data_IF_589329203886
#
_entry.id   IF_589329203886
#
_cell.length_a   1.000
_cell.length_b   1.000
_cell.length_c   1.000
_cell.angle_alpha   90.00
_cell.angle_beta   90.00
_cell.angle_gamma   90.00
#
_symmetry.space_group_name_H-M   'P 1'
#
loop_
_entity.id
_entity.type
_entity.pdbx_description
1 polymer ?
#
# COMPACT_ATOMS: atom_id res chain seq x y z
N UNK A 1 -63.04 -54.39 -15.14
CA UNK A 1 -62.13 -53.98 -15.50
C UNK A 1 -62.39 -52.53 -15.38
N UNK A 2 -61.67 -51.32 -14.14
CA UNK A 2 -61.23 -50.53 -13.92
C UNK A 2 -61.18 -50.02 -12.64
N UNK A 3 -59.68 -50.24 -12.09
CA UNK A 3 -59.44 -49.49 -10.88
C UNK A 3 -58.62 -48.38 -10.87
N UNK A 4 -59.30 -47.17 -10.35
CA UNK A 4 -59.52 -45.77 -10.30
C UNK A 4 -58.14 -46.11 -9.15
N UNK A 5 -56.57 -45.65 -9.74
CA UNK A 5 -55.56 -45.50 -8.60
C UNK A 5 -55.55 -43.89 -8.34
N UNK A 6 -55.48 -43.38 -6.94
CA UNK A 6 -55.29 -41.90 -6.80
C UNK A 6 -54.11 -41.72 -6.75
N UNK A 7 -52.87 -40.94 -7.75
CA UNK A 7 -51.82 -40.70 -7.09
C UNK A 7 -51.87 -39.35 -6.51
N UNK A 8 -51.50 -39.46 -5.20
CA UNK A 8 -50.79 -38.20 -4.49
C UNK A 8 -50.17 -37.51 -4.83
N UNK A 9 -49.88 -36.38 -5.61
CA UNK A 9 -48.26 -35.62 -5.68
C UNK A 9 -48.07 -34.64 -4.58
N UNK A 10 -47.03 -35.46 -3.54
CA UNK A 10 -46.62 -35.01 -2.54
C UNK A 10 -45.91 -33.64 -3.00
N UNK A 11 -46.10 -32.55 -3.46
CA UNK A 11 -45.09 -31.78 -3.71
C UNK A 11 -44.04 -31.21 -2.50
N UNK A 12 -42.92 -31.65 -2.70
CA UNK A 12 -41.53 -31.67 -2.09
C UNK A 12 -41.35 -30.29 -2.27
N UNK A 13 -41.58 -29.21 -1.16
CA UNK A 13 -41.30 -27.35 -1.11
C UNK A 13 -39.41 -28.21 -0.56
N UNK A 14 -38.81 -27.45 -1.69
CA UNK A 14 -37.44 -27.43 -1.23
C UNK A 14 -36.82 -25.98 -0.76
N UNK A 15 -37.10 -26.18 0.77
CA UNK A 15 -35.90 -25.14 1.21
C UNK A 15 -34.98 -25.22 1.24
N UNK A 16 -34.72 -24.10 -0.10
CA UNK A 16 -33.47 -23.68 -0.36
C UNK A 16 -32.62 -23.23 1.04
N UNK A 17 -31.90 -24.19 1.17
CA UNK A 17 -31.10 -24.24 2.68
C UNK A 17 -30.50 -22.01 2.54
N UNK A 18 -30.61 -21.57 3.51
CA UNK A 18 -29.87 -20.37 4.10
C UNK A 18 -28.55 -19.97 3.12
N UNK A 19 -28.13 -19.34 2.36
CA UNK A 19 -26.99 -19.40 1.45
C UNK A 19 -25.84 -18.64 2.74
N UNK A 20 -24.92 -19.57 3.17
CA UNK A 20 -24.32 -18.78 3.86
C UNK A 20 -22.87 -17.99 3.96
N UNK A 21 -22.72 -16.90 4.88
CA UNK A 21 -21.51 -16.20 4.34
C UNK A 21 -20.53 -16.05 5.31
N UNK A 22 -19.43 -15.78 5.21
CA UNK A 22 -18.88 -15.58 6.44
C UNK A 22 -18.94 -14.40 7.32
N UNK A 23 -18.53 -14.74 8.70
CA UNK A 23 -19.28 -13.02 9.52
C UNK A 23 -17.83 -12.35 9.71
N UNK A 24 -17.77 -11.14 9.85
CA UNK A 24 -17.00 -10.50 9.77
C UNK A 24 -15.88 -10.77 11.07
N UNK A 25 -14.57 -10.47 10.61
CA UNK A 25 -13.43 -11.07 11.48
C UNK A 25 -13.62 -9.97 12.65
N UNK A 26 -13.34 -10.92 13.72
CA UNK A 26 -12.45 -9.95 15.08
C UNK A 26 -11.38 -9.35 14.47
N UNK A 27 -11.20 -8.41 14.53
CA UNK A 27 -9.15 -7.86 13.61
C UNK A 27 -9.17 -6.77 14.56
N UNK A 28 -8.12 -7.13 15.75
CA UNK A 28 -7.51 -5.92 16.26
C UNK A 28 -5.86 -5.62 15.80
N UNK A 29 -5.64 -4.52 15.98
CA UNK A 29 -4.78 -3.61 16.08
C UNK A 29 -3.34 -4.61 17.18
N UNK A 30 -2.40 -5.31 16.79
CA UNK A 30 -1.62 -5.95 17.66
C UNK A 30 -0.15 -5.93 17.42
N UNK A 31 1.03 -6.21 17.79
CA UNK A 31 1.11 -5.96 19.36
C UNK A 31 0.98 -4.29 19.77
N UNK A 32 1.18 -3.75 18.90
CA UNK A 32 0.96 -2.32 19.28
C UNK A 32 0.06 -1.74 18.82
N UNK A 33 -0.97 -0.63 19.71
CA UNK A 33 -2.23 -0.15 19.32
C UNK A 33 -2.26 0.85 18.41
N UNK A 34 -3.40 1.09 17.88
CA UNK A 34 -3.35 2.64 17.46
C UNK A 34 -3.23 3.56 18.09
N UNK A 35 -2.99 5.10 17.47
CA UNK A 35 -2.60 6.10 18.15
C UNK A 35 -3.83 6.76 19.04
N UNK A 36 -5.00 6.50 18.45
CA UNK A 36 -6.20 6.66 18.62
C UNK A 36 -7.26 5.13 19.08
N UNK A 37 -8.16 5.17 19.71
CA UNK A 37 -8.77 3.90 19.59
C UNK A 37 -9.82 3.88 18.20
N UNK A 38 -9.92 3.15 17.19
CA UNK A 38 -11.32 2.95 16.36
C UNK A 38 -12.66 3.50 16.91
N UNK A 39 -13.15 3.72 15.84
CA UNK A 39 -14.94 3.85 15.91
C UNK A 39 -15.32 2.98 16.22
N UNK A 40 -16.65 2.84 16.86
CA UNK A 40 -16.97 1.33 17.28
C UNK A 40 -17.92 1.26 16.31
N UNK A 41 -17.98 -0.12 15.98
CA UNK A 41 -19.18 -0.71 14.74
C UNK A 41 -20.45 -0.86 15.54
N UNK A 42 -21.44 -0.23 14.23
CA UNK A 42 -22.58 -0.69 14.70
C UNK A 42 -22.89 -2.64 13.58
N UNK A 43 -24.00 -3.40 14.38
CA UNK A 43 -24.52 -4.60 13.87
C UNK A 43 -25.05 -4.15 12.92
N UNK A 44 -24.63 -5.26 11.82
CA UNK A 44 -25.46 -5.56 10.32
C UNK A 44 -26.87 -5.87 10.46
N UNK A 45 -27.69 -5.60 10.13
CA UNK A 45 -29.10 -6.31 9.92
C UNK A 45 -29.78 -6.78 8.75
N UNK A 46 -29.06 -6.63 7.43
CA UNK A 46 -29.16 -6.91 5.85
C UNK A 46 -28.06 -7.62 5.43
N UNK A 47 -28.43 -8.25 4.28
CA UNK A 47 -27.70 -8.78 3.61
C UNK A 47 -28.04 -9.30 1.85
N UNK A 48 -27.01 -8.61 1.28
CA UNK A 48 -27.32 -8.79 -0.27
C UNK A 48 -26.57 -9.61 -0.61
N UNK A 49 -26.82 -10.55 -1.40
CA UNK A 49 -25.94 -11.46 -2.39
C UNK A 49 -26.20 -10.81 -3.77
N UNK A 50 -24.87 -10.79 -4.31
CA UNK A 50 -24.58 -10.29 -5.59
C UNK A 50 -24.79 -11.49 -6.45
N UNK A 51 -25.51 -11.48 -7.51
CA UNK A 51 -25.45 -12.73 -8.23
C UNK A 51 -25.22 -12.53 -9.84
N UNK A 52 -23.93 -12.83 -9.83
CA UNK A 52 -23.16 -12.83 -11.12
C UNK A 52 -23.23 -12.75 -12.18
N UNK A 53 -23.06 -13.03 -13.75
CA UNK A 53 -23.70 -12.82 -14.29
C UNK A 53 -23.38 -14.39 -15.01
N UNK A 54 -24.39 -14.52 -15.75
CA UNK A 54 -24.47 -16.35 -16.09
C UNK A 54 -22.92 -16.54 -17.31
N UNK A 55 -22.40 -15.72 -17.69
CA UNK A 55 -21.33 -15.70 -18.96
C UNK A 55 -20.12 -14.85 -18.24
N UNK A 56 -19.14 -16.04 -18.11
CA UNK A 56 -17.88 -15.37 -17.52
C UNK A 56 -17.60 -13.88 -17.98
N UNK A 57 -16.47 -13.15 -17.75
CA UNK A 57 -16.11 -11.74 -17.86
C UNK A 57 -17.44 -10.93 -18.57
N UNK A 58 -18.26 -10.92 -18.37
CA UNK A 58 -19.81 -10.15 -18.63
C UNK A 58 -19.78 -9.52 -17.26
N UNK A 59 -19.66 -8.28 -17.80
CA UNK A 59 -19.67 -6.99 -16.88
C UNK A 59 -21.06 -6.95 -15.59
N UNK A 60 -20.46 -7.43 -14.10
CA UNK A 60 -21.09 -7.05 -13.12
C UNK A 60 -21.31 -5.74 -12.11
N UNK A 61 -20.72 -4.67 -12.59
CA UNK A 61 -20.62 -3.58 -12.38
C UNK A 61 -21.85 -2.68 -11.54
N UNK A 62 -22.92 -3.12 -12.30
CA UNK A 62 -24.15 -2.26 -12.16
C UNK A 62 -25.02 -3.00 -11.04
N UNK A 63 -24.96 -4.53 -10.98
CA UNK A 63 -25.40 -5.55 -10.63
C UNK A 63 -24.83 -5.08 -8.91
N UNK A 64 -23.33 -4.95 -8.67
CA UNK A 64 -22.50 -4.90 -7.80
C UNK A 64 -23.01 -3.70 -6.79
N UNK A 65 -23.09 -1.97 -7.76
CA UNK A 65 -23.34 -1.05 -7.10
C UNK A 65 -24.77 -1.45 -6.25
N UNK A 66 -25.49 -1.51 -7.59
CA UNK A 66 -27.40 -2.05 -6.53
C UNK A 66 -27.38 -2.85 -5.94
N UNK A 67 -26.13 -3.67 -5.14
CA UNK A 67 -26.22 -4.60 -3.98
C UNK A 67 -25.75 -3.37 -2.76
N UNK A 68 -24.96 -2.74 -2.67
CA UNK A 68 -24.40 -1.59 -2.32
C UNK A 68 -25.32 -0.78 -2.00
N UNK A 69 -25.73 -0.15 -2.33
CA UNK A 69 -27.08 0.98 -2.66
C UNK A 69 -28.31 0.49 -1.90
N UNK A 70 -28.39 -1.16 -1.97
CA UNK A 70 -29.84 -2.06 -1.06
C UNK A 70 -28.92 -2.08 0.48
N UNK A 71 -27.88 -2.46 0.76
CA UNK A 71 -27.56 -2.68 1.84
C UNK A 71 -26.48 -1.64 2.43
N UNK A 72 -26.94 -0.13 2.14
CA UNK A 72 -26.13 0.65 2.56
C UNK A 72 -26.76 0.74 3.88
N UNK A 73 -26.63 1.86 4.79
CA UNK A 73 -27.16 1.56 6.10
C UNK A 73 -27.60 0.50 6.81
N UNK A 74 -26.06 -0.14 7.04
CA UNK A 74 -26.23 -1.39 8.74
C UNK A 74 -26.24 -2.59 7.75
N UNK A 75 -26.00 -3.04 6.57
CA UNK A 75 -26.00 -4.09 5.86
C UNK A 75 -24.64 -4.54 5.60
N UNK A 76 -24.73 -5.93 5.21
CA UNK A 76 -23.70 -6.55 4.66
C UNK A 76 -23.99 -7.43 2.79
N UNK A 77 -23.43 -6.61 2.07
CA UNK A 77 -22.90 -7.24 0.92
C UNK A 77 -21.62 -8.63 0.73
N UNK A 78 -22.29 -9.51 0.00
CA UNK A 78 -21.68 -10.83 -0.27
C UNK A 78 -21.09 -11.07 -1.89
N UNK A 79 -20.01 -11.02 -1.76
CA UNK A 79 -19.48 -11.68 -3.27
C UNK A 79 -18.60 -12.40 -3.12
N UNK A 80 -19.32 -13.59 -3.41
CA UNK A 80 -19.30 -14.95 -2.93
C UNK A 80 -18.65 -16.01 -4.27
N UNK A 81 -18.54 -15.46 -5.50
CA UNK A 81 -18.41 -15.88 -6.65
C UNK A 81 -17.48 -15.11 -7.55
N UNK A 82 -17.35 -15.85 -8.98
CA UNK A 82 -16.03 -14.84 -9.84
C UNK A 82 -17.71 -13.79 -10.37
N UNK A 83 -16.52 -12.26 -10.47
CA UNK A 83 -17.64 -11.31 -10.86
C UNK A 83 -16.40 -10.64 -11.59
N UNK A 84 -17.37 -9.70 -12.89
CA UNK A 84 -15.94 -8.92 -13.26
C UNK A 84 -16.61 -7.50 -13.53
N UNK A 85 -15.37 -6.59 -13.06
CA UNK A 85 -15.92 -4.91 -13.02
C UNK A 85 -15.37 -4.31 -14.16
N UNK A 86 -16.25 -4.13 -15.59
CA UNK A 86 -16.21 -3.19 -16.63
C UNK A 86 -16.65 -1.60 -16.98
N UNK A 87 -17.26 -0.93 -15.85
CA UNK A 87 -17.29 0.46 -15.39
C UNK A 87 -16.79 0.75 -13.99
N UNK A 88 -16.57 2.09 -13.76
CA UNK A 88 -16.23 2.59 -12.33
C UNK A 88 -16.88 2.57 -11.80
N UNK A 89 -16.31 2.08 -10.50
CA UNK A 89 -17.32 1.96 -9.23
C UNK A 89 -17.08 2.82 -7.99
N UNK A 90 -18.02 3.74 -8.18
CA UNK A 90 -17.61 4.72 -6.77
C UNK A 90 -18.92 4.39 -5.17
N UNK A 91 -18.18 3.94 -4.26
CA UNK A 91 -18.60 3.31 -3.27
C UNK A 91 -18.05 4.34 -1.85
N UNK A 92 -17.71 5.74 -2.10
CA UNK A 92 -18.02 6.32 -0.95
C UNK A 92 -18.87 6.78 -0.25
N UNK A 93 -20.29 6.61 -0.64
CA UNK A 93 -21.43 6.63 0.22
C UNK A 93 -21.70 5.70 1.20
N UNK A 94 -21.22 4.84 1.46
CA UNK A 94 -21.18 3.83 2.14
C UNK A 94 -21.13 4.32 3.35
N UNK A 95 -21.78 3.36 4.30
CA UNK A 95 -22.32 4.08 6.05
C UNK A 95 -22.95 2.62 6.61
N UNK A 96 -21.74 1.95 7.56
CA UNK A 96 -22.43 0.85 8.36
C UNK A 96 -22.10 -0.19 7.49
N UNK A 97 -21.42 -0.43 6.77
CA UNK A 97 -21.63 -1.68 5.65
C UNK A 97 -20.11 -2.76 5.87
N UNK A 98 -20.84 -3.53 5.89
CA UNK A 98 -19.94 -5.10 5.82
C UNK A 98 -19.69 -5.75 3.96
N UNK A 99 -18.36 -6.24 3.61
CA UNK A 99 -18.26 -6.75 2.56
C UNK A 99 -17.91 -8.00 2.48
N UNK A 100 -18.39 -9.06 2.96
CA UNK A 100 -18.10 -10.37 2.79
C UNK A 100 -17.67 -10.94 1.42
N UNK A 101 -16.07 -10.74 0.90
CA UNK A 101 -15.52 -10.68 -0.32
C UNK A 101 -15.00 -12.27 -0.14
N UNK A 102 -15.15 -13.41 -0.72
CA UNK A 102 -14.57 -14.85 -0.51
C UNK A 102 -14.67 -15.14 -2.03
N UNK A 103 -14.97 -15.14 -2.80
CA UNK A 103 -14.74 -14.88 -4.04
C UNK A 103 -13.86 -14.12 -5.07
N UNK A 104 -14.07 -13.78 -6.59
CA UNK A 104 -13.07 -13.39 -7.00
C UNK A 104 -13.25 -12.40 -7.81
N UNK A 105 -13.25 -10.69 -7.57
CA UNK A 105 -13.12 -9.69 -8.44
C UNK A 105 -12.22 -9.31 -9.59
N UNK A 106 -12.70 -9.40 -10.86
CA UNK A 106 -11.82 -9.27 -11.92
C UNK A 106 -12.05 -7.80 -12.69
N UNK A 107 -11.14 -7.11 -13.27
CA UNK A 107 -10.99 -6.18 -14.13
C UNK A 107 -11.27 -6.37 -15.36
N UNK A 108 -12.30 -6.00 -16.46
CA UNK A 108 -11.92 -6.19 -17.71
C UNK A 108 -10.42 -5.27 -18.58
N UNK A 109 -9.92 -6.03 -19.29
CA UNK A 109 -8.23 -5.13 -19.65
C UNK A 109 -8.66 -4.60 -20.75
N UNK A 110 -9.36 -4.09 -21.50
CA UNK A 110 -9.58 -2.55 -22.38
C UNK A 110 -9.62 -1.20 -21.84
N UNK A 111 -8.04 -0.88 -21.87
CA UNK A 111 -7.34 0.24 -21.66
C UNK A 111 -7.85 1.35 -22.27
N UNK A 112 -8.00 0.97 -23.19
CA UNK A 112 -8.71 2.57 -24.09
C UNK A 112 -10.32 3.07 -23.61
N UNK A 113 -10.61 1.58 -23.13
CA UNK A 113 -11.99 2.41 -22.41
C UNK A 113 -11.80 2.79 -21.06
N UNK A 114 -10.88 2.37 -20.37
CA UNK A 114 -10.86 2.38 -18.37
C UNK A 114 -9.76 3.84 -18.79
N UNK A 115 -9.21 4.56 -20.08
CA UNK A 115 -8.45 5.52 -19.50
C UNK A 115 -9.08 6.90 -19.31
N UNK A 116 -10.21 7.05 -20.04
CA UNK A 116 -11.02 8.50 -19.84
C UNK A 116 -11.93 8.32 -18.61
N UNK A 117 -12.43 6.77 -17.94
CA UNK A 117 -13.47 6.54 -16.88
C UNK A 117 -12.94 6.44 -15.61
N UNK A 118 -11.33 6.44 -15.41
CA UNK A 118 -11.26 6.13 -14.17
C UNK A 118 -11.18 7.20 -13.14
N UNK A 119 -11.70 7.10 -11.95
CA UNK A 119 -11.12 8.20 -10.99
C UNK A 119 -10.14 9.29 -10.92
N UNK A 120 -9.77 10.23 -11.13
CA UNK A 120 -8.17 10.49 -11.41
C UNK A 120 -8.12 11.19 -9.53
N UNK A 121 -6.80 11.49 -9.46
CA UNK A 121 -6.05 12.42 -8.51
C UNK A 121 -4.92 13.22 -8.56
N UNK A 122 -5.09 14.12 -8.44
CA UNK A 122 -3.82 15.25 -8.50
C UNK A 122 -2.71 14.82 -8.61
N UNK A 123 -2.30 14.21 -7.48
CA UNK A 123 -1.15 13.56 -7.11
C UNK A 123 -0.33 12.39 -7.79
N UNK A 124 0.62 13.25 -8.31
CA UNK A 124 1.05 11.85 -9.13
C UNK A 124 0.28 11.30 -10.24
N UNK A 125 -0.80 12.21 -11.24
CA UNK A 125 -1.40 11.69 -11.78
C UNK A 125 -2.23 10.20 -11.61
N UNK A 126 -1.87 9.89 -10.40
CA UNK A 126 -2.86 8.32 -9.87
C UNK A 126 -4.07 8.59 -10.06
N UNK A 127 -4.65 7.44 -10.36
CA UNK A 127 -6.16 7.05 -10.67
C UNK A 127 -6.87 5.62 -10.25
N UNK A 128 -7.73 5.35 -10.31
CA UNK A 128 -8.32 4.05 -9.87
C UNK A 128 -9.56 3.72 -10.73
N UNK A 129 -10.41 2.78 -10.73
CA UNK A 129 -11.91 2.42 -11.41
C UNK A 129 -12.57 1.35 -10.29
N UNK A 130 -12.30 2.02 -9.34
CA UNK A 130 -12.78 1.22 -8.06
C UNK A 130 -12.73 1.49 -6.61
N UNK A 131 -13.48 2.45 -5.96
CA UNK A 131 -12.93 3.53 -4.21
C UNK A 131 -14.07 3.01 -3.78
N UNK A 132 -13.52 2.83 -3.08
CA UNK A 132 -14.31 2.78 -1.53
C UNK A 132 -14.51 3.75 -0.61
N UNK A 133 -15.34 4.02 -0.02
CA UNK A 133 -14.96 5.27 1.45
C UNK A 133 -16.22 5.28 1.98
N UNK A 134 -16.83 6.35 2.84
CA UNK A 134 -18.04 6.39 3.82
C UNK A 134 -17.29 6.33 5.32
N UNK A 135 -18.32 6.04 5.97
CA UNK A 135 -18.37 5.59 7.83
C UNK A 135 -18.74 4.09 8.08
N UNK A 136 -17.65 3.66 8.65
CA UNK A 136 -17.83 2.46 9.38
C UNK A 136 -18.03 0.99 8.31
N UNK A 137 -16.85 1.01 7.48
CA UNK A 137 -16.98 0.28 6.50
C UNK A 137 -16.20 -0.81 6.61
N UNK A 138 -16.80 -2.34 6.36
CA UNK A 138 -15.34 -3.60 7.52
C UNK A 138 -15.62 -4.64 5.74
N UNK A 139 -14.60 -4.69 5.12
CA UNK A 139 -13.92 -5.28 4.09
C UNK A 139 -13.52 -6.87 4.04
N UNK A 140 -13.78 -7.99 3.73
CA UNK A 140 -13.22 -9.21 4.22
C UNK A 140 -13.42 -10.23 3.30
N UNK A 141 -12.34 -11.46 3.39
CA UNK A 141 -12.60 -12.14 2.51
C UNK A 141 -11.52 -13.67 3.17
N UNK A 142 -11.10 -13.68 4.39
CA UNK A 142 -10.70 -14.93 4.94
C UNK A 142 -9.66 -15.11 4.51
N UNK A 143 -8.68 -15.03 3.69
CA UNK A 143 -7.72 -15.66 3.25
C UNK A 143 -8.05 -16.11 1.75
N UNK A 144 -9.64 -15.88 1.46
CA UNK A 144 -9.24 -16.59 0.10
C UNK A 144 -9.97 -15.73 -0.70
N UNK A 145 -10.63 -14.40 -0.77
CA UNK A 145 -11.07 -13.16 -1.42
C UNK A 145 -9.80 -12.58 -2.38
N UNK A 146 -10.39 -13.05 -3.25
CA UNK A 146 -9.38 -11.99 -4.46
C UNK A 146 -9.90 -11.13 -5.20
N UNK A 147 -8.92 -10.01 -5.38
CA UNK A 147 -8.80 -9.23 -6.68
C UNK A 147 -7.98 -9.25 -7.40
N UNK A 148 -8.18 -9.16 -8.69
CA UNK A 148 -7.23 -9.77 -9.44
C UNK A 148 -7.22 -8.58 -10.41
N UNK A 149 -6.15 -7.39 -10.52
CA UNK A 149 -6.09 -6.36 -11.62
C UNK A 149 -6.15 -6.76 -12.77
N UNK A 150 -5.99 -7.97 -13.29
CA UNK A 150 -5.50 -8.73 -14.81
C UNK A 150 -4.05 -7.77 -15.43
N UNK A 151 -3.28 -7.21 -14.63
CA UNK A 151 -2.75 -6.05 -15.01
C UNK A 151 -1.56 -6.47 -15.88
N UNK A 152 -1.72 -7.76 -17.01
CA UNK A 152 -0.10 -7.70 -18.06
C UNK A 152 -0.04 -6.93 -19.19
N UNK A 153 -1.86 -6.70 -19.66
CA UNK A 153 -1.68 -5.51 -20.71
C UNK A 153 -1.26 -4.22 -20.29
N UNK A 154 -1.60 -3.54 -19.17
CA UNK A 154 -1.11 -2.49 -18.68
C UNK A 154 0.45 -2.55 -18.71
N UNK A 155 1.10 -3.52 -17.93
CA UNK A 155 2.35 -3.63 -18.15
C UNK A 155 3.25 -3.74 -19.46
N UNK A 156 2.54 -4.03 -20.47
CA UNK A 156 3.07 -3.97 -21.85
C UNK A 156 3.06 -2.45 -22.50
N UNK A 157 1.83 -1.86 -22.14
CA UNK A 157 1.43 -0.61 -22.84
C UNK A 157 2.14 0.13 -22.28
N UNK A 158 2.35 0.30 -21.01
CA UNK A 158 3.42 1.36 -20.46
C UNK A 158 5.20 0.82 -20.31
N UNK A 159 5.63 -0.37 -21.44
CA UNK A 159 6.57 -0.38 -21.43
C UNK A 159 6.89 0.31 -22.65
N UNK A 160 5.56 0.54 -23.72
CA UNK A 160 5.91 1.30 -24.92
C UNK A 160 5.42 2.98 -24.77
N UNK A 161 4.70 3.45 -23.40
CA UNK A 161 4.40 4.67 -23.32
C UNK A 161 4.55 5.19 -22.00
N UNK A 162 5.40 5.35 -21.09
CA UNK A 162 5.39 5.69 -19.99
C UNK A 162 4.80 6.59 -18.96
N UNK A 163 3.83 7.84 -20.01
CA UNK A 163 3.28 9.03 -19.61
C UNK A 163 1.59 8.12 -18.68
N UNK A 164 1.40 6.52 -19.35
CA UNK A 164 0.07 5.88 -19.55
C UNK A 164 -0.61 5.96 -18.12
N UNK A 165 -1.57 6.74 -17.59
CA UNK A 165 -2.19 6.48 -16.23
C UNK A 165 -2.92 5.35 -15.72
N UNK A 166 -2.07 4.36 -15.24
CA UNK A 166 -2.56 2.86 -14.98
C UNK A 166 -3.31 3.11 -13.45
N UNK A 167 -4.44 2.11 -13.33
CA UNK A 167 -5.51 2.40 -12.52
C UNK A 167 -4.84 1.36 -11.27
N UNK A 168 -5.11 2.07 -10.01
CA UNK A 168 -4.98 1.42 -8.79
C UNK A 168 -5.81 0.51 -8.49
N UNK A 169 -5.38 -1.00 -7.85
CA UNK A 169 -6.83 -2.11 -7.98
C UNK A 169 -7.40 -1.51 -6.65
N UNK A 170 -7.32 -1.17 -5.50
CA UNK A 170 -7.75 -0.96 -4.34
C UNK A 170 -7.54 0.33 -3.63
N UNK A 171 -8.52 1.39 -3.86
CA UNK A 171 -8.51 2.44 -3.28
C UNK A 171 -9.33 3.02 -1.99
N UNK A 172 -9.05 2.79 -0.62
CA UNK A 172 -9.98 4.06 0.06
C UNK A 172 -9.80 5.52 -0.06
N UNK A 173 -11.07 6.10 -0.19
CA UNK A 173 -10.88 7.24 0.06
C UNK A 173 -11.95 7.81 0.01
N UNK A 174 -11.84 8.77 1.64
CA UNK A 174 -12.70 9.25 2.54
C UNK A 174 -13.24 8.14 3.24
N UNK A 175 -12.59 7.12 4.13
CA UNK A 175 -13.19 6.06 4.70
C UNK A 175 -12.89 6.39 6.05
N UNK A 176 -14.06 6.70 7.04
CA UNK A 176 -13.66 7.01 8.52
C UNK A 176 -14.41 6.03 9.54
N UNK A 177 -13.35 4.91 9.88
CA UNK A 177 -13.57 3.60 10.57
C UNK A 177 -13.97 3.02 9.98
N UNK A 178 -13.06 1.73 10.13
CA UNK A 178 -13.34 0.30 9.16
C UNK A 178 -12.45 -0.73 9.25
N UNK A 179 -12.12 -1.43 8.78
CA UNK A 179 -10.86 -2.69 8.41
C UNK A 179 -10.92 -3.15 7.06
N UNK A 180 -9.53 -3.61 6.49
CA UNK A 180 -9.69 -4.25 5.69
C UNK A 180 -8.85 -5.63 5.69
N UNK A 181 -9.35 -7.05 5.43
CA UNK A 181 -8.48 -8.13 6.08
C UNK A 181 -8.72 -9.05 4.88
N UNK A 182 -7.69 -9.93 5.19
CA UNK A 182 -7.87 -11.47 4.72
C UNK A 182 -8.06 -11.34 2.98
N UNK A 183 -7.76 -10.25 2.22
CA UNK A 183 -7.62 -10.17 0.72
C UNK A 183 -6.53 -11.00 0.44
N UNK A 184 -6.60 -11.64 -0.80
CA UNK A 184 -5.51 -11.59 -2.03
C UNK A 184 -5.62 -10.22 -2.64
N UNK A 185 -4.70 -9.44 -2.88
CA UNK A 185 -4.80 -8.56 -4.28
C UNK A 185 -3.75 -9.26 -5.33
N UNK A 186 -3.74 -9.67 -6.36
CA UNK A 186 -3.33 -9.81 -7.88
C UNK A 186 -3.06 -9.07 -8.84
N UNK A 187 -2.21 -9.02 -9.35
CA UNK A 187 -1.65 -8.45 -10.58
C UNK A 187 -2.09 -7.05 -10.69
N UNK A 188 -1.97 -5.65 -9.91
CA UNK A 188 -2.30 -4.97 -10.51
C UNK A 188 -1.71 -4.04 -11.45
N UNK A 189 -2.51 -3.20 -12.00
CA UNK A 189 -1.89 -2.48 -13.11
C UNK A 189 -1.16 -1.45 -12.57
N UNK A 190 -1.09 -0.85 -11.38
CA UNK A 190 -0.49 -0.40 -10.75
C UNK A 190 -0.09 -0.03 -9.53
N UNK A 191 -0.02 0.67 -8.81
CA UNK A 191 -0.15 0.71 -6.91
C UNK A 191 -1.15 -0.20 -6.72
N UNK A 192 -0.72 -1.51 -5.84
CA UNK A 192 -2.24 -1.77 -5.33
C UNK A 192 -3.04 -1.44 -4.34
N UNK A 193 -2.46 -1.13 -3.56
CA UNK A 193 -3.65 -0.07 -2.68
C UNK A 193 -3.24 1.62 -2.46
N UNK A 194 -3.95 2.39 -2.26
CA UNK A 194 -3.98 3.80 -1.93
C UNK A 194 -5.10 4.02 -0.68
N UNK A 195 -4.58 4.50 0.81
CA UNK A 195 -5.18 5.10 1.24
C UNK A 195 -5.44 6.29 1.86
N UNK A 196 -6.28 7.11 0.63
CA UNK A 196 -6.74 8.41 0.53
C UNK A 196 -7.55 8.95 1.34
N UNK A 197 -7.23 10.51 2.02
CA UNK A 197 -8.02 11.35 2.63
C UNK A 197 -9.22 10.34 3.70
N UNK A 198 -8.52 9.31 4.85
CA UNK A 198 -8.89 8.57 5.12
C UNK A 198 -8.40 7.99 6.59
N UNK A 199 -9.24 7.68 7.58
CA UNK A 199 -8.90 7.60 9.39
C UNK A 199 -9.90 6.79 9.89
N UNK A 200 -8.98 6.03 10.79
CA UNK A 200 -9.26 5.12 11.19
C UNK A 200 -9.52 3.59 11.05
N UNK A 201 -8.37 3.45 10.24
CA UNK A 201 -8.47 2.33 9.40
C UNK A 201 -7.94 1.07 9.56
N UNK A 202 -8.24 -0.03 10.04
CA UNK A 202 -7.01 -1.31 10.39
C UNK A 202 -7.07 -2.12 8.95
N UNK A 203 -5.74 -2.54 8.54
CA UNK A 203 -5.36 -3.57 7.14
C UNK A 203 -4.86 -4.45 8.13
N UNK A 204 -5.23 -5.46 7.76
CA UNK A 204 -4.46 -6.91 8.24
C UNK A 204 -4.72 -8.26 7.55
N UNK A 205 -3.52 -9.12 7.41
CA UNK A 205 -3.78 -10.18 6.77
C UNK A 205 -4.10 -10.59 5.62
N UNK A 206 -3.36 -9.15 4.31
CA UNK A 206 -3.40 -9.22 2.82
C UNK A 206 -2.19 -9.46 2.79
N UNK A 207 -2.29 -10.34 1.20
CA UNK A 207 -1.59 -11.08 0.38
C UNK A 207 -1.47 -10.61 -0.90
N UNK A 208 -0.26 -9.97 -1.10
CA UNK A 208 0.09 -8.91 -2.29
C UNK A 208 1.04 -9.92 -2.92
N UNK A 209 0.59 -9.78 -4.54
CA UNK A 209 1.33 -10.69 -5.55
C UNK A 209 1.23 -10.42 -7.00
N UNK A 210 2.41 -9.72 -7.43
CA UNK A 210 2.31 -9.45 -8.93
C UNK A 210 3.37 -9.62 -9.53
N UNK A 211 3.49 -10.44 -10.71
CA UNK A 211 4.60 -10.79 -11.59
C UNK A 211 4.48 -10.28 -12.54
N UNK A 212 4.79 -9.95 -13.74
CA UNK A 212 4.87 -10.01 -15.69
C UNK A 212 5.09 -11.28 -15.93
N UNK A 213 4.60 -11.66 -16.54
CA UNK A 213 4.36 -12.85 -17.27
C UNK A 213 5.57 -12.80 -18.85
N UNK A 214 5.81 -11.39 -18.77
CA UNK A 214 6.40 -11.52 -20.15
C UNK A 214 7.56 -10.71 -20.14
N UNK A 215 8.33 -10.22 -20.69
CA UNK A 215 9.82 -9.42 -20.71
C UNK A 215 9.59 -8.47 -20.28
N UNK A 216 8.27 -7.27 -20.87
CA UNK A 216 8.33 -6.00 -19.68
C UNK A 216 7.55 -5.83 -18.45
N UNK A 217 8.73 -5.14 -17.58
CA UNK A 217 8.24 -5.11 -16.21
C UNK A 217 7.15 -4.80 -15.86
N UNK A 218 6.82 -5.90 -14.98
CA UNK A 218 5.61 -5.21 -13.74
C UNK A 218 6.11 -3.70 -13.29
N UNK A 219 6.20 -2.34 -13.95
CA UNK A 219 6.38 -1.60 -12.81
C UNK A 219 5.85 -0.70 -11.74
N UNK A 220 6.16 0.05 -10.89
CA UNK A 220 5.30 0.67 -9.91
C UNK A 220 4.02 -0.35 -9.13
N UNK A 221 4.26 -1.24 -8.46
CA UNK A 221 3.41 -2.18 -7.86
C UNK A 221 3.73 -1.90 -6.08
N UNK A 222 3.43 -0.89 -5.74
CA UNK A 222 3.48 -0.30 -4.41
C UNK A 222 2.34 -1.15 -3.76
N UNK A 223 2.76 -1.64 -2.46
CA UNK A 223 2.12 -2.38 -1.88
C UNK A 223 1.30 -1.52 -0.84
N UNK A 224 1.21 -0.54 -0.52
CA UNK A 224 0.08 0.30 0.50
C UNK A 224 1.11 2.02 -0.39
N UNK A 225 0.02 2.90 -0.45
CA UNK A 225 0.56 4.02 0.02
C UNK A 225 -0.82 5.06 0.66
N UNK A 226 0.05 5.50 1.76
CA UNK A 226 -0.88 6.45 2.53
C UNK A 226 -0.70 7.83 1.67
N UNK A 227 -2.04 8.60 1.87
CA UNK A 227 -1.82 10.06 1.39
C UNK A 227 -3.20 10.72 2.24
N UNK A 228 -2.73 11.91 3.07
CA UNK A 228 -3.87 12.79 3.47
C UNK A 228 -4.52 11.69 4.69
N UNK A 229 -4.13 10.99 5.69
CA UNK A 229 -4.54 10.69 6.27
C UNK A 229 -4.13 9.98 7.43
N UNK A 230 -4.83 9.61 8.52
CA UNK A 230 -4.68 9.52 9.74
C UNK A 230 -5.32 8.17 10.58
N UNK A 231 -3.73 8.04 11.43
CA UNK A 231 -4.90 6.63 12.60
C UNK A 231 -4.99 5.27 11.57
N UNK A 232 -3.99 5.50 11.08
CA UNK A 232 -4.39 3.66 10.19
C UNK A 232 -2.70 3.03 11.00
N UNK A 233 -3.12 1.86 10.83
CA UNK A 233 -2.73 0.04 11.13
C UNK A 233 -2.47 -0.50 9.71
N UNK A 234 -1.27 -0.87 9.85
CA UNK A 234 -1.23 -1.72 8.24
C UNK A 234 -0.57 -3.28 9.07
N UNK A 235 -1.01 -4.20 9.12
CA UNK A 235 -0.40 -5.35 9.96
C UNK A 235 -0.07 -6.79 9.34
N UNK A 236 0.69 -7.65 9.58
CA UNK A 236 0.47 -8.95 8.67
C UNK A 236 0.45 -9.70 7.87
N UNK A 237 1.05 -9.10 7.11
CA UNK A 237 0.94 -8.72 5.78
C UNK A 237 2.09 -9.59 5.06
N UNK A 238 1.57 -10.01 3.47
CA UNK A 238 2.57 -10.52 2.94
C UNK A 238 2.86 -10.17 1.42
N UNK A 239 3.67 -10.01 1.17
CA UNK A 239 3.89 -8.94 -0.45
C UNK A 239 5.05 -9.59 -0.78
N UNK A 240 4.60 -9.92 -2.27
CA UNK A 240 5.73 -10.48 -3.40
C UNK A 240 5.51 -9.53 -4.27
N UNK A 241 6.15 -8.24 -4.54
CA UNK A 241 5.92 -7.35 -6.12
C UNK A 241 7.00 -6.39 -5.92
N UNK A 242 7.12 -5.52 -7.11
CA UNK A 242 7.83 -4.66 -7.11
C UNK A 242 7.40 -3.16 -6.96
N UNK A 243 8.66 -2.53 -6.55
CA UNK A 243 8.50 -0.75 -6.20
C UNK A 243 7.88 -0.86 -4.52
N UNK A 244 7.52 0.22 -4.09
CA UNK A 244 7.39 0.08 -2.08
C UNK A 244 7.17 -0.98 -1.69
N UNK A 245 7.42 -1.42 -0.25
CA UNK A 245 6.18 -2.27 0.44
C UNK A 245 4.92 -1.57 1.26
N UNK A 246 5.55 -0.26 1.68
CA UNK A 246 4.56 0.76 2.25
C UNK A 246 5.34 1.96 1.57
N UNK A 247 4.68 3.27 1.27
CA UNK A 247 4.89 4.95 0.95
C UNK A 247 4.06 5.48 1.93
N UNK A 248 4.80 6.64 2.47
CA UNK A 248 4.12 7.38 3.14
C UNK A 248 4.34 8.58 2.77
N UNK A 249 3.13 8.95 1.90
CA UNK A 249 3.06 10.03 1.26
C UNK A 249 1.93 11.56 1.78
N UNK A 250 2.20 12.66 1.13
CA UNK A 250 2.08 13.85 1.99
C UNK A 250 0.87 14.11 3.19
N UNK A 251 0.77 14.24 3.89
CA UNK A 251 -0.18 14.21 4.92
C UNK A 251 -0.60 13.14 5.30
N UNK A 252 0.50 11.97 5.57
CA UNK A 252 0.30 10.81 6.49
C UNK A 252 0.70 11.37 7.86
N UNK A 253 -0.55 11.01 8.50
CA UNK A 253 -0.10 10.75 10.30
C UNK A 253 -0.83 9.72 11.26
N UNK A 254 0.26 9.72 11.90
CA UNK A 254 -0.35 8.28 13.19
C UNK A 254 -0.57 7.15 12.36
N UNK A 255 0.49 6.42 11.84
CA UNK A 255 0.32 5.44 11.13
C UNK A 255 1.45 3.98 11.54
N UNK A 256 1.12 3.23 11.99
CA UNK A 256 1.72 1.69 12.43
C UNK A 256 1.36 0.70 11.37
N UNK A 257 3.12 0.28 10.89
CA UNK A 257 2.82 -0.80 10.17
C UNK A 257 3.87 -2.09 11.24
N UNK A 258 3.05 -3.12 11.37
CA UNK A 258 3.83 -4.32 11.81
C UNK A 258 3.68 -5.15 11.29
N UNK A 259 4.55 -6.28 11.74
CA UNK A 259 4.32 -7.41 11.10
C UNK A 259 4.17 -7.76 10.04
N UNK A 260 4.98 -7.12 8.48
CA UNK A 260 5.29 -7.63 7.61
C UNK A 260 6.18 -8.10 7.28
N UNK A 261 5.98 -8.87 5.98
CA UNK A 261 7.20 -9.43 5.59
C UNK A 261 7.23 -8.98 3.68
N UNK A 262 7.88 -8.00 3.46
CA UNK A 262 8.18 -7.81 2.14
C UNK A 262 8.97 -8.56 1.47
N UNK A 263 9.07 -9.01 0.03
CA UNK A 263 9.94 -9.67 -0.85
C UNK A 263 9.93 -8.42 -2.08
N UNK A 264 10.97 -8.71 -2.89
CA UNK A 264 11.26 -7.71 -3.63
C UNK A 264 10.95 -6.53 -3.97
N UNK A 265 10.75 -5.37 -3.32
CA UNK A 265 10.24 -4.20 -2.90
C UNK A 265 11.39 -3.02 -3.03
N UNK A 266 11.00 -2.06 -2.66
CA UNK A 266 11.69 -0.26 -2.61
C UNK A 266 12.13 0.22 -1.48
N UNK A 267 11.49 -0.70 -0.51
CA UNK A 267 11.67 -0.80 0.99
C UNK A 267 10.14 0.01 1.60
N UNK A 268 10.37 0.47 2.96
CA UNK A 268 9.22 1.10 3.76
C UNK A 268 9.31 2.31 3.80
N UNK A 269 9.11 2.91 2.73
CA UNK A 269 9.52 4.61 2.14
C UNK A 269 8.72 5.75 2.84
N UNK A 270 9.04 6.55 3.48
CA UNK A 270 8.85 8.12 3.59
C UNK A 270 9.00 8.80 2.55
N UNK A 271 7.72 8.82 1.96
CA UNK A 271 8.20 10.19 0.87
C UNK A 271 7.39 8.81 -0.80
N UNK A 272 7.97 9.85 -1.99
CA UNK A 272 8.68 11.10 -2.26
C UNK A 272 7.52 12.29 -1.40
N UNK A 273 8.42 13.42 -0.82
CA UNK A 273 7.74 14.44 -0.51
C UNK A 273 8.80 15.30 -0.66
N UNK A 274 8.34 16.83 -1.16
CA UNK A 274 8.32 18.60 -1.51
C UNK A 274 8.68 18.20 -2.79
N UNK A 275 7.54 17.34 -3.79
CA UNK A 275 7.68 17.35 -5.19
C UNK A 275 7.16 18.58 -5.61
N UNK A 276 5.94 19.13 -4.77
CA UNK A 276 5.26 20.33 -5.93
C UNK A 276 6.14 21.73 -4.93
N UNK A 277 6.09 22.82 -5.60
CA UNK A 277 6.62 23.78 -4.52
C UNK A 277 5.24 25.15 -3.99
N UNK A 278 3.94 24.51 -4.43
CA UNK A 278 2.56 25.16 -4.63
C UNK A 278 2.30 24.35 -2.96
N UNK A 279 2.94 23.19 -2.68
CA UNK A 279 2.40 22.37 -1.31
C UNK A 279 3.63 22.67 -0.82
N UNK A 280 3.10 22.13 1.10
CA UNK A 280 3.51 21.46 2.02
C UNK A 280 3.61 20.65 2.87
N UNK A 281 4.08 19.30 2.49
CA UNK A 281 4.42 17.62 3.04
C UNK A 281 4.46 17.84 3.96
N UNK A 282 3.75 17.33 4.83
CA UNK A 282 3.60 16.96 6.18
C UNK A 282 3.79 15.06 6.20
N UNK A 283 4.39 14.45 6.75
CA UNK A 283 4.49 13.14 7.56
C UNK A 283 4.87 13.05 8.89
N UNK A 284 4.02 12.39 9.94
CA UNK A 284 4.41 12.50 11.35
C UNK A 284 3.97 11.42 11.62
N UNK A 285 4.28 11.01 13.40
CA UNK A 285 4.41 9.91 14.19
C UNK A 285 4.05 8.45 12.99
N UNK A 286 5.48 7.95 13.02
CA UNK A 286 5.43 6.40 12.01
C UNK A 286 6.05 5.95 12.92
N UNK A 287 5.13 4.60 13.28
CA UNK A 287 6.15 3.42 13.97
C UNK A 287 5.72 2.10 13.17
N UNK A 288 7.20 1.79 12.62
CA UNK A 288 7.31 0.46 12.09
C UNK A 288 8.25 -0.57 12.87
N UNK A 289 7.41 -1.72 12.88
CA UNK A 289 7.45 -2.73 14.03
C UNK A 289 8.07 -4.01 13.44
N UNK A 290 9.02 -4.73 13.81
CA UNK A 290 8.99 -6.23 13.73
C UNK A 290 8.94 -6.31 12.01
N UNK A 291 9.42 -5.89 11.33
CA UNK A 291 9.03 -6.15 10.03
C UNK A 291 10.45 -6.75 9.00
N UNK A 292 10.07 -7.80 8.40
CA UNK A 292 11.11 -8.75 7.46
C UNK A 292 10.69 -8.01 5.82
N UNK A 293 12.23 -7.55 5.51
CA UNK A 293 12.64 -7.32 4.06
C UNK A 293 13.59 -7.90 3.70
N UNK A 294 12.89 -8.48 2.19
CA UNK A 294 13.79 -9.17 1.70
C UNK A 294 13.97 -9.27 -0.10
N UNK A 295 14.98 -9.12 -0.53
CA UNK A 295 15.62 -8.71 -1.75
C UNK A 295 14.92 -7.58 -2.13
N UNK A 296 15.13 -6.68 -1.07
CA UNK A 296 14.68 -5.13 -1.83
C UNK A 296 15.61 -4.40 -1.98
N UNK A 297 15.57 -2.92 -2.86
CA UNK A 297 16.47 -2.13 -2.87
C UNK A 297 16.71 -1.57 -1.56
N UNK A 298 16.16 -0.75 -0.98
CA UNK A 298 16.15 -0.54 0.32
C UNK A 298 15.16 -1.01 1.84
N UNK A 299 15.82 -1.40 2.90
CA UNK A 299 15.05 -1.53 3.74
C UNK A 299 14.33 -0.49 4.37
N UNK A 300 14.56 0.31 5.60
CA UNK A 300 14.06 1.50 6.07
C UNK A 300 14.51 2.43 5.06
N UNK A 301 13.50 3.50 4.23
CA UNK A 301 13.91 4.79 3.22
C UNK A 301 13.33 5.68 3.78
N UNK A 302 14.17 6.67 3.65
CA UNK A 302 13.56 8.27 3.69
C UNK A 302 14.11 9.02 2.28
N UNK A 303 12.76 9.46 1.55
CA UNK A 303 12.93 10.08 0.04
C UNK A 303 12.23 11.50 0.17
N UNK A 304 13.01 12.41 0.06
CA UNK A 304 12.58 14.18 -0.36
C UNK A 304 13.48 14.69 -1.38
N UNK A 305 12.68 15.35 -2.17
CA UNK A 305 13.21 16.02 -3.53
C UNK A 305 13.89 17.03 -2.72
N UNK A 306 14.93 17.52 -3.69
CA UNK A 306 15.37 18.77 -3.44
C UNK A 306 15.08 20.19 -3.83
N UNK A 307 15.25 21.27 -3.47
CA UNK A 307 14.93 22.28 -3.51
C UNK A 307 14.93 23.35 -4.67
N UNK A 308 14.78 22.16 -6.03
CA UNK A 308 14.85 22.69 -7.37
C UNK A 308 13.82 21.83 -8.22
N UNK A 309 12.64 22.31 -8.84
CA UNK A 309 12.46 21.41 -9.91
C UNK A 309 13.38 20.40 -10.78
N UNK A 310 13.12 19.18 -10.48
CA UNK A 310 13.95 18.00 -11.37
C UNK A 310 13.12 17.45 -12.46
N UNK A 311 13.72 17.48 -13.64
CA UNK A 311 12.85 16.43 -14.31
C UNK A 311 13.94 14.45 -14.18
N UNK A 312 12.99 13.82 -13.27
CA UNK A 312 13.61 12.58 -12.60
C UNK A 312 13.41 11.54 -13.80
N UNK A 313 11.68 11.40 -14.81
CA UNK A 313 11.43 10.33 -15.37
C UNK A 313 10.13 10.95 -16.35
N UNK A 314 10.08 10.37 -17.71
CA UNK A 314 8.69 10.53 -18.25
C UNK A 314 7.44 10.83 -17.03
N UNK A 315 6.95 11.69 -17.18
CA UNK A 315 5.42 11.94 -16.73
C UNK A 315 5.59 11.88 -15.17
N UNK A 316 7.17 11.92 -14.30
CA UNK A 316 7.93 12.54 -13.09
C UNK A 316 8.45 13.04 -12.86
N UNK A 317 8.00 14.24 -12.81
CA UNK A 317 9.08 15.13 -11.94
C UNK A 317 8.56 16.23 -10.62
N UNK A 318 9.68 16.96 -10.16
CA UNK A 318 9.09 17.89 -9.04
C UNK A 318 10.48 18.13 -8.35
N UNK A 319 10.27 19.19 -7.00
CA UNK A 319 11.29 19.54 -6.23
C UNK A 319 10.91 20.68 -5.96
N UNK A 320 11.36 21.61 -5.39
CA UNK A 320 11.35 23.04 -4.29
C UNK A 320 10.03 23.10 -3.58
N UNK A 321 9.24 21.51 -3.07
CA UNK A 321 8.29 21.86 -2.37
C UNK A 321 8.94 21.38 -0.68
N UNK A 322 8.76 22.20 0.09
CA UNK A 322 8.61 22.47 1.62
C UNK A 322 7.84 21.51 2.65
N UNK A 323 8.06 21.25 3.58
CA UNK A 323 7.36 20.45 4.34
C UNK A 323 8.63 19.63 5.87
N UNK A 324 7.86 18.58 6.32
CA UNK A 324 8.56 18.48 7.33
C UNK A 324 8.24 16.69 7.30
N UNK A 325 9.63 16.02 7.93
CA UNK A 325 8.98 14.60 8.48
C UNK A 325 9.53 14.41 9.91
N UNK A 326 8.60 14.16 10.99
CA UNK A 326 9.02 14.19 11.99
C UNK A 326 8.69 12.80 12.65
N UNK A 327 8.98 12.68 13.97
CA UNK A 327 8.38 10.94 14.80
C UNK A 327 8.59 9.92 14.31
N UNK A 328 9.60 9.43 13.52
CA UNK A 328 10.04 7.94 12.59
C UNK A 328 10.35 7.28 13.54
N UNK A 329 9.63 5.78 13.80
CA UNK A 329 10.54 5.24 14.20
C UNK A 329 10.63 3.71 13.18
N UNK A 330 11.55 2.70 13.01
CA UNK A 330 11.83 1.70 12.34
C UNK A 330 12.65 0.58 14.04
N UNK A 331 11.85 0.12 14.28
CA UNK A 331 12.18 -1.24 15.29
C UNK A 331 12.06 -2.86 14.85
N UNK A 332 12.64 -3.12 15.16
CA UNK A 332 12.83 -4.79 14.96
C UNK A 332 12.68 -5.22 13.67
N UNK A 333 13.68 -4.70 12.64
CA UNK A 333 13.88 -4.62 11.57
C UNK A 333 15.04 -6.16 11.10
N UNK A 334 14.35 -6.68 9.99
CA UNK A 334 15.17 -7.49 10.02
C UNK A 334 15.60 -7.89 8.18
N UNK A 335 16.78 -7.73 7.71
CA UNK A 335 17.49 -7.49 6.67
C UNK A 335 17.87 -8.76 6.17
N UNK A 336 17.00 -9.20 4.78
CA UNK A 336 17.76 -10.56 4.07
C UNK A 336 18.27 -9.74 2.69
N UNK A 337 19.11 -9.77 2.54
CA UNK A 337 19.58 -9.58 0.54
C UNK A 337 19.23 -8.45 0.25
N UNK A 338 18.92 -7.09 1.22
CA UNK A 338 18.68 -6.17 0.52
C UNK A 338 19.71 -5.01 0.35
N UNK A 339 19.69 -4.17 -1.12
CA UNK A 339 20.88 -3.63 -1.41
C UNK A 339 21.24 -2.86 -0.25
N UNK A 340 20.65 -1.80 0.49
CA UNK A 340 20.78 -0.98 1.60
C UNK A 340 19.78 -1.51 2.78
N UNK A 341 20.29 -1.61 3.69
CA UNK A 341 18.94 -1.58 4.85
C UNK A 341 18.57 -0.29 5.36
N UNK A 342 19.41 0.99 5.61
CA UNK A 342 19.03 2.12 5.51
C UNK A 342 19.24 2.89 4.40
N UNK A 343 18.13 3.74 4.08
CA UNK A 343 18.70 5.26 3.37
C UNK A 343 17.63 6.38 4.20
N UNK A 344 18.96 7.59 3.88
CA UNK A 344 17.82 8.88 4.05
C UNK A 344 18.75 9.49 2.44
N UNK A 345 17.66 10.11 1.77
CA UNK A 345 17.99 10.64 0.69
C UNK A 345 17.03 12.12 0.27
N UNK A 346 17.71 12.97 0.55
CA UNK A 346 17.38 14.36 0.31
C UNK A 346 17.76 15.32 -1.20
N UNK A 347 17.89 13.90 -2.09
CA UNK A 347 18.53 14.43 -3.37
C UNK A 347 17.13 13.44 -4.68
N UNK A 348 16.47 13.21 -3.80
CA UNK A 348 15.11 12.33 -4.65
C UNK A 348 14.98 12.78 -5.99
N UNK A 349 15.47 11.95 -6.95
CA UNK A 349 14.65 12.61 -8.28
C UNK A 349 15.79 13.63 -8.88
N UNK A 350 17.05 13.54 -8.73
CA UNK A 350 18.02 14.23 -9.23
C UNK A 350 19.58 13.28 -9.01
N UNK A 351 20.22 12.88 -10.28
CA UNK A 351 21.38 12.30 -10.42
C UNK A 351 22.62 13.40 -10.48
N UNK A 352 22.71 14.33 -9.97
CA UNK A 352 23.77 15.54 -10.41
C UNK A 352 23.78 16.07 -8.76
N UNK A 353 24.96 15.41 -8.43
CA UNK A 353 25.03 15.90 -6.67
C UNK A 353 25.58 16.90 -6.38
N UNK A 354 26.16 17.77 -7.50
CA UNK A 354 26.40 19.45 -7.32
C UNK A 354 25.28 20.16 -7.41
N UNK A 355 24.44 19.95 -8.26
CA UNK A 355 23.06 20.67 -8.54
C UNK A 355 22.18 20.11 -7.10
N UNK A 356 22.19 18.86 -6.54
CA UNK A 356 21.58 18.95 -5.10
C UNK A 356 21.84 19.77 -4.57
N UNK A 357 23.99 20.08 -4.26
CA UNK A 357 24.37 20.76 -3.23
C UNK A 357 23.86 22.28 -3.38
N UNK A 358 24.19 22.81 -4.59
CA UNK A 358 23.43 24.00 -4.90
C UNK A 358 22.02 24.04 -4.58
N UNK A 359 20.92 23.17 -4.95
CA UNK A 359 19.50 23.23 -4.51
C UNK A 359 19.24 22.51 -3.72
N UNK A 360 19.44 22.83 -2.03
CA UNK A 360 18.99 21.55 -0.77
C UNK A 360 18.23 21.53 -0.30
N UNK A 361 17.58 20.19 -0.37
CA UNK A 361 15.76 20.10 0.07
C UNK A 361 15.41 21.17 0.54
N UNK A 362 13.61 21.54 0.93
CA UNK A 362 13.48 22.52 1.46
C UNK A 362 12.59 21.42 2.58
N UNK A 363 12.53 20.21 2.97
CA UNK A 363 12.38 19.19 3.78
C UNK A 363 12.79 19.12 4.54
N UNK A 364 12.32 19.05 5.88
CA UNK A 364 13.12 18.91 7.61
C UNK A 364 12.64 17.49 7.60
N UNK A 365 13.95 16.45 8.59
CA UNK A 365 13.75 15.74 8.92
C UNK A 365 14.08 15.19 10.01
N UNK A 366 13.15 15.63 11.07
CA UNK A 366 13.61 15.21 12.34
C UNK A 366 13.30 14.19 13.46
N UNK A 367 13.98 13.54 14.48
CA UNK A 367 13.49 12.89 15.20
C UNK A 367 13.40 11.64 14.79
N UNK A 368 14.28 11.06 13.95
CA UNK A 368 14.41 9.67 13.17
C UNK A 368 14.98 8.86 13.97
N UNK A 369 14.25 7.13 13.57
CA UNK A 369 15.14 6.20 15.12
C UNK A 369 15.11 5.01 13.98
N UNK A 370 16.19 4.54 14.33
CA UNK A 370 16.21 3.05 13.59
C UNK A 370 17.35 2.09 14.69
N UNK A 371 16.24 0.86 15.04
CA UNK A 371 16.76 0.12 15.91
C UNK A 371 16.58 -0.83 15.69
N UNK A 372 17.84 -1.70 16.19
CA UNK A 372 16.93 -3.19 16.43
C UNK A 372 16.87 -3.60 15.13
N UNK A 373 18.37 -3.53 14.23
CA UNK A 373 18.43 -4.28 12.96
C UNK A 373 19.19 -5.29 12.39
N UNK A 374 18.81 -6.38 12.13
CA UNK A 374 19.37 -7.81 12.21
C UNK A 374 19.33 -8.10 10.51
N UNK A 375 20.52 -8.95 10.22
CA UNK A 375 20.81 -10.10 9.05
C UNK A 375 21.48 -9.44 8.07
N UNK A 376 21.06 -9.39 6.82
CA UNK A 376 22.50 -9.26 5.43
C UNK A 376 21.56 -8.25 4.81
N UNK A 377 22.60 -7.69 3.97
CA UNK A 377 22.71 -6.75 3.02
C UNK A 377 22.87 -7.72 1.72
N UNK A 378 22.66 -6.88 0.50
CA UNK A 378 23.34 -7.76 -0.79
C UNK A 378 24.54 -7.80 -1.03
N UNK A 379 25.10 -8.29 -2.05
CA UNK A 379 26.20 -8.37 -2.60
C UNK A 379 26.46 -6.84 -3.39
N UNK A 380 25.68 -5.98 -4.32
CA UNK A 380 25.34 -4.84 -5.06
C UNK A 380 26.42 -3.79 -4.61
N UNK A 381 26.31 -3.57 -3.37
CA UNK A 381 27.11 -2.67 -2.88
C UNK A 381 28.36 -2.86 -1.53
N UNK A 382 28.47 -3.89 -1.46
CA UNK A 382 29.27 -4.64 -0.74
C UNK A 382 30.61 -4.16 -0.21
N UNK A 383 31.18 -3.44 0.91
CA UNK A 383 30.85 -3.65 1.93
C UNK A 383 29.59 -2.48 2.41
N UNK A 384 29.12 -2.12 1.52
CA UNK A 384 28.73 -0.52 2.04
C UNK A 384 26.96 -0.94 2.19
N UNK A 385 26.12 -1.21 3.52
CA UNK A 385 25.50 -1.30 4.14
C UNK A 385 23.97 -0.53 3.72
N UNK A 386 24.52 1.00 3.88
CA UNK A 386 23.73 2.05 3.89
C UNK A 386 23.99 3.30 3.42
N UNK A 387 23.09 4.34 3.38
CA UNK A 387 23.49 5.70 3.01
C UNK A 387 22.59 6.75 3.62
N UNK A 388 22.82 7.56 4.97
CA UNK A 388 22.02 8.58 5.40
C UNK A 388 22.74 9.51 5.47
N UNK A 389 21.98 10.30 3.77
CA UNK A 389 22.53 11.61 3.21
C UNK A 389 21.86 12.94 3.38
N UNK A 390 21.73 14.09 4.17
CA UNK A 390 21.11 15.43 4.55
C UNK A 390 21.70 16.19 3.26
N UNK A 391 21.05 16.87 2.75
CA UNK A 391 21.21 18.00 2.20
C UNK A 391 22.19 19.21 2.81
N UNK A 392 22.05 19.57 3.81
CA UNK A 392 22.56 20.73 4.75
C UNK A 392 22.88 20.75 6.14
N UNK A 393 23.50 20.84 6.90
CA UNK A 393 23.80 20.19 8.74
C UNK A 393 22.27 20.76 9.11
N UNK A 394 21.20 21.56 8.26
CA UNK A 394 20.17 22.00 8.93
C UNK A 394 19.15 21.42 8.91
N UNK A 395 19.47 20.32 7.85
CA UNK A 395 17.79 19.93 7.14
C UNK A 395 17.80 18.46 7.69
N UNK A 396 18.91 17.48 9.08
CA UNK A 396 18.71 16.45 9.49
C UNK A 396 18.51 17.18 10.89
N UNK A 397 17.74 16.60 11.89
CA UNK A 397 18.12 16.75 13.21
C UNK A 397 17.77 15.58 14.39
N UNK A 398 18.49 14.89 15.19
CA UNK A 398 18.17 13.96 15.70
C UNK A 398 17.91 12.93 15.45
N UNK A 399 19.08 12.40 14.57
CA UNK A 399 18.82 11.23 13.41
C UNK A 399 19.65 10.16 14.93
N UNK A 400 18.89 9.01 15.16
CA UNK A 400 19.83 8.16 16.20
C UNK A 400 19.11 6.84 15.60
N UNK A 401 20.92 6.23 15.67
CA UNK A 401 20.67 4.95 15.18
C UNK A 401 21.23 3.81 16.48
N UNK A 402 20.79 2.75 16.92
CA UNK A 402 21.41 1.76 17.84
C UNK A 402 20.69 0.41 17.95
N UNK A 403 21.53 -0.67 18.03
CA UNK A 403 21.15 -2.05 17.78
C UNK A 403 21.56 -2.22 16.60
N UNK A 404 22.50 -1.93 15.28
CA UNK A 404 23.05 -2.42 14.07
C UNK A 404 23.63 -3.29 14.18
N UNK A 405 23.41 -4.81 13.95
CA UNK A 405 23.91 -5.78 13.41
C UNK A 405 23.34 -6.74 12.11
N UNK A 406 24.51 -6.18 11.14
CA UNK A 406 24.16 -6.39 9.38
C UNK A 406 25.77 -7.07 9.21
N UNK A 407 25.51 -8.22 8.39
CA UNK A 407 26.41 -8.66 7.92
C UNK A 407 26.55 -8.50 6.67
N UNK A 408 27.80 -8.38 5.70
CA UNK A 408 28.34 -8.29 4.11
C UNK A 408 28.06 -9.71 3.85
N UNK A 409 28.25 -9.68 2.40
CA UNK A 409 28.37 -10.92 1.69
C UNK A 409 29.66 -11.40 2.02
N UNK A 410 30.64 -10.45 1.76
CA UNK A 410 32.66 -10.48 1.97
C UNK A 410 32.94 -10.91 3.46
N UNK A 411 32.04 -10.63 4.39
CA UNK A 411 32.44 -10.65 5.52
C UNK A 411 33.37 -9.74 6.00
N UNK A 412 33.37 -8.70 5.07
CA UNK A 412 33.81 -7.10 5.64
C UNK A 412 32.79 -6.44 6.62
N UNK A 413 33.76 -6.08 7.66
CA UNK A 413 32.63 -5.10 8.63
C UNK A 413 31.66 -4.04 7.68
N UNK A 414 30.22 -3.65 7.95
CA UNK A 414 29.62 -2.85 7.24
C UNK A 414 30.07 -1.48 7.14
N UNK A 415 29.97 -0.78 6.10
CA UNK A 415 30.20 0.88 5.89
C UNK A 415 28.81 1.39 5.26
N UNK A 416 28.70 2.69 6.26
CA UNK A 416 27.33 3.60 5.98
C UNK A 416 28.31 4.83 5.40
N UNK A 417 27.62 5.56 4.53
CA UNK A 417 27.76 6.68 3.88
C UNK A 417 27.03 7.42 4.72
N UNK A 418 27.61 8.42 5.28
CA UNK A 418 27.03 9.22 6.04
C UNK A 418 27.16 11.12 5.73
N UNK A 419 26.60 11.55 5.49
CA UNK A 419 26.44 13.58 5.45
C UNK A 419 25.91 14.42 5.91
N UNK A 420 26.29 15.47 6.68
CA UNK A 420 25.40 16.16 7.18
C UNK A 420 24.41 15.72 8.68
N UNK A 421 24.72 14.81 8.92
CA UNK A 421 24.24 13.87 9.71
C UNK A 421 25.03 13.70 11.36
N UNK A 422 24.27 14.33 12.52
CA UNK A 422 24.84 14.13 13.76
C UNK A 422 25.66 12.56 14.04
N UNK A 423 27.15 11.98 13.56
CA UNK A 423 27.42 10.40 13.82
C UNK A 423 27.55 10.28 15.34
N UNK A 424 27.38 11.62 16.85
CA UNK A 424 27.31 10.79 17.67
C UNK A 424 26.51 10.08 17.78
N UNK A 425 25.26 10.58 17.31
CA UNK A 425 23.92 9.39 17.32
C UNK A 425 23.68 7.75 17.05
N UNK A 426 24.53 7.84 16.05
CA UNK A 426 24.49 6.91 14.70
C UNK A 426 25.51 5.35 15.36
N UNK A 427 24.80 4.55 16.12
CA UNK A 427 25.58 3.21 16.20
C UNK A 427 25.06 2.51 15.12
N UNK A 428 25.26 2.44 14.34
CA UNK A 428 25.36 1.69 12.75
C UNK A 428 25.87 0.62 12.77
N UNK A 429 27.19 0.30 13.67
CA UNK A 429 27.74 -1.02 13.76
C UNK A 429 29.15 -0.67 12.49
N UNK A 430 29.38 -1.89 12.52
CA UNK A 430 30.84 -2.28 11.62
C UNK A 430 31.78 -1.37 11.95
N UNK A 431 32.36 -0.44 10.60
CA UNK A 431 32.99 0.35 10.72
C UNK A 431 32.24 1.91 10.80
N UNK A 432 31.08 1.92 10.73
CA UNK A 432 30.53 3.59 11.21
C UNK A 432 30.53 3.98 9.77
N UNK A 433 30.21 5.32 10.25
CA UNK A 433 30.04 6.13 9.17
C UNK A 433 31.74 6.34 8.18
N UNK A 434 31.20 6.42 6.70
CA UNK A 434 32.23 7.10 6.10
C UNK A 434 31.57 8.01 5.04
N UNK A 435 32.77 8.80 4.28
CA UNK A 435 32.15 10.43 3.46
C UNK A 435 31.25 9.83 2.74
N UNK A 436 29.92 10.77 2.52
CA UNK A 436 29.33 10.34 1.67
C UNK A 436 28.55 10.90 0.27
#
# INVERSE_FOLDING_TARGET
>A
MRSFVSLALAALASTAAARDYIERPHAEAHPLKPYKAFPASTPRTKTCFVKPSCTEGRDDSKKILAAFEACNDGGTVVLDREYTICEPLDLRFLRHVDVALTGTVRFCDDIDYWLPRTFKYQFQGASTWWVFGGEDVHIYGAGVGTLDGNGQAWYDRFATNKTLQRPILFVTDGLRGGSVTGLKLRNSPNWHNLIANSSDVLISDIDIFARSSSANEAKNLDGWDTYRSDNIVIQNSYLDHDDDCVSFKPNSTNVIVQGLTCNSSHGISVGSLGQYPEFFDIVENLYIYNTSMSNAVDGARLKVWPGSETDFQPGLGGGGGAGYVRNVTYERFHSRNNDAAIRIDQCYGEKNATRCAEFPSLMRITDVVFKDFTGTVSKRYDPRAGALICSTPDTCDNIRAWDIDLKTPSGKAPEWQCRNVEESLLQLGGKGCIPG
#
